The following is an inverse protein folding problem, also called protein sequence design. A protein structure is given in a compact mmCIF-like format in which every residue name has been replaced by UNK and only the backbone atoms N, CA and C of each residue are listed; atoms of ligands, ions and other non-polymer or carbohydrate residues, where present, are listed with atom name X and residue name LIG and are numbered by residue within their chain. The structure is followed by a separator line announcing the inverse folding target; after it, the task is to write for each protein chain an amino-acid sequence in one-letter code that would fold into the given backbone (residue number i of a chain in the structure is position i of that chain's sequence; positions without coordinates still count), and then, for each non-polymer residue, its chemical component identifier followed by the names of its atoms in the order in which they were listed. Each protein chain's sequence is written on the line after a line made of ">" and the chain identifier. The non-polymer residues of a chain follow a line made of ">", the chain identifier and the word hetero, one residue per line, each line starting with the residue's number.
data_IF_756323622563
#
_entry.id   IF_756323622563
#
_cell.length_a   1.000
_cell.length_b   1.000
_cell.length_c   1.000
_cell.angle_alpha   90.00
_cell.angle_beta   90.00
_cell.angle_gamma   90.00
#
_symmetry.space_group_name_H-M   'P 1'
#
loop_
_entity.id
_entity.type
_entity.pdbx_description
1 polymer ?
#
# COMPACT_ATOMS: atom_id res chain seq x y z
N UNK A 1 -2.23 13.21 -3.97
CA UNK A 1 -1.18 11.90 -2.75
C UNK A 1 -1.93 11.23 -2.63
N UNK A 2 -2.26 9.77 -2.66
CA UNK A 2 -2.59 8.79 -1.58
C UNK A 2 -1.66 7.91 -1.23
N UNK A 3 -2.40 7.74 0.24
CA UNK A 3 -1.33 6.76 0.83
C UNK A 3 -2.29 5.13 0.82
N UNK A 4 -1.43 4.12 0.34
CA UNK A 4 -2.26 2.90 0.05
C UNK A 4 -1.64 1.69 1.06
N UNK A 5 -2.09 1.06 2.17
CA UNK A 5 -0.89 -0.10 2.73
C UNK A 5 -0.77 -1.11 1.84
N UNK A 6 0.43 -1.17 1.97
CA UNK A 6 1.11 -2.38 1.36
C UNK A 6 0.24 -3.66 1.01
N UNK A 7 0.03 -3.90 2.23
CA UNK A 7 -0.25 -5.63 2.71
C UNK A 7 -1.99 -5.22 2.04
N UNK A 8 -2.64 -4.28 1.71
CA UNK A 8 -3.91 -4.62 1.17
C UNK A 8 -3.63 -4.35 -0.13
N UNK A 9 -4.10 -6.03 -0.38
CA UNK A 9 -3.52 -5.85 -1.97
C UNK A 9 -5.01 -5.82 -2.87
N UNK A 10 -5.92 -5.58 -2.51
CA UNK A 10 -7.39 -5.19 -2.79
C UNK A 10 -7.23 -3.60 -2.87
N UNK A 11 -6.64 -3.21 -2.22
CA UNK A 11 -6.05 -1.09 -2.35
C UNK A 11 -5.63 -0.90 -3.37
N UNK A 12 -4.05 -1.72 -3.69
CA UNK A 12 -3.03 -1.79 -4.41
C UNK A 12 -3.29 -1.81 -5.63
N UNK A 13 -4.08 -2.61 -5.85
CA UNK A 13 -4.91 -3.12 -7.38
C UNK A 13 -5.53 -2.02 -7.73
N UNK A 14 -6.22 -1.20 -7.21
CA UNK A 14 -7.28 0.12 -7.24
C UNK A 14 -6.65 1.04 -6.88
N UNK A 15 -5.33 1.54 -6.45
CA UNK A 15 -5.05 2.53 -6.71
C UNK A 15 -4.91 3.50 -7.43
N UNK A 16 -4.41 2.91 -8.89
CA UNK A 16 -3.93 3.74 -10.03
C UNK A 16 -5.56 4.08 -10.65
N UNK A 17 -6.56 3.77 -10.10
CA UNK A 17 -8.08 4.13 -10.60
C UNK A 17 -8.09 5.73 -9.75
N UNK A 18 -7.52 5.58 -8.74
CA UNK A 18 -7.92 6.87 -8.02
C UNK A 18 -7.03 7.92 -8.80
N UNK A 19 -7.89 9.55 -8.71
CA UNK A 19 -7.27 10.46 -9.18
C UNK A 19 -6.27 11.23 -8.70
N UNK A 20 -5.15 10.38 -7.96
CA UNK A 20 -4.55 10.65 -7.17
C UNK A 20 -2.85 11.59 -8.14
N UNK A 21 -2.31 12.40 -7.96
CA UNK A 21 -1.23 12.92 -8.83
C UNK A 21 -0.24 11.93 -8.06
N UNK A 22 -0.18 11.37 -6.96
CA UNK A 22 1.27 10.76 -6.60
C UNK A 22 0.63 9.34 -5.79
N UNK A 23 0.42 8.21 -5.61
CA UNK A 23 0.59 7.04 -5.02
C UNK A 23 1.65 6.86 -3.99
N UNK A 24 1.24 6.40 -3.10
CA UNK A 24 2.28 5.95 -1.78
C UNK A 24 2.14 4.63 -1.47
N UNK A 25 3.16 3.85 -1.63
CA UNK A 25 2.76 2.52 -0.95
C UNK A 25 3.42 2.07 0.75
N UNK A 26 2.74 2.04 1.77
CA UNK A 26 2.44 2.57 3.04
C UNK A 26 3.13 0.92 3.58
N UNK A 27 4.33 0.96 3.81
CA UNK A 27 5.53 0.25 4.97
C UNK A 27 4.88 0.51 6.64
N UNK A 28 4.60 1.48 6.89
CA UNK A 28 4.77 2.27 8.44
C UNK A 28 3.85 1.88 9.22
N UNK A 29 3.03 2.85 9.62
CA UNK A 29 1.78 2.39 10.68
C UNK A 29 0.66 1.84 9.92
N UNK A 30 0.35 1.63 8.67
CA UNK A 30 -0.82 1.47 8.13
C UNK A 30 -0.69 -0.24 7.64
N UNK A 31 0.19 -0.50 8.11
CA UNK A 31 1.05 -2.48 7.98
C UNK A 31 1.39 -2.92 9.08
N UNK A 32 0.39 -4.09 9.48
CA UNK A 32 0.81 -4.47 11.10
C UNK A 32 2.06 -5.37 10.82
N UNK A 33 2.24 -5.19 11.80
CA UNK A 33 3.79 -5.52 12.29
C UNK A 33 4.04 -7.15 11.76
N UNK A 34 3.01 -7.96 11.83
CA UNK A 34 3.50 -9.44 11.29
C UNK A 34 3.03 -9.17 9.54
N UNK A 35 3.02 -8.54 8.89
CA UNK A 35 2.49 -8.03 7.40
C UNK A 35 3.63 -7.21 7.02
N UNK A 36 4.81 -6.73 7.61
CA UNK A 36 5.62 -5.41 7.34
C UNK A 36 6.94 -6.46 5.81
N UNK A 37 7.26 -8.06 6.87
CA UNK A 37 8.02 -9.14 5.95
C UNK A 37 6.89 -8.53 4.14
N UNK A 38 6.01 -9.49 4.43
CA UNK A 38 5.24 -9.65 3.71
C UNK A 38 4.63 -8.72 2.87
N UNK A 39 3.96 -7.85 2.69
CA UNK A 39 3.89 -6.49 2.32
C UNK A 39 4.78 -5.87 1.20
N UNK A 40 6.39 -6.22 2.30
CA UNK A 40 7.85 -5.16 0.95
C UNK A 40 8.28 -6.14 0.52
N UNK A 41 7.70 -7.87 -0.14
CA UNK A 41 7.98 -8.37 -0.66
C UNK A 41 7.10 -8.41 -1.37
N UNK A 42 6.02 -7.79 -1.59
CA UNK A 42 4.98 -7.92 -2.82
C UNK A 42 5.46 -6.18 -3.43
N UNK A 43 6.23 -5.75 -3.04
CA UNK A 43 6.50 -4.17 -4.22
C UNK A 43 7.33 -4.75 -5.30
#
# INVERSE_FOLDING_TARGET
>A
MLYVPAHAARFVARAHERSADAIILDLEDAVPPADKIAARAAL
#
